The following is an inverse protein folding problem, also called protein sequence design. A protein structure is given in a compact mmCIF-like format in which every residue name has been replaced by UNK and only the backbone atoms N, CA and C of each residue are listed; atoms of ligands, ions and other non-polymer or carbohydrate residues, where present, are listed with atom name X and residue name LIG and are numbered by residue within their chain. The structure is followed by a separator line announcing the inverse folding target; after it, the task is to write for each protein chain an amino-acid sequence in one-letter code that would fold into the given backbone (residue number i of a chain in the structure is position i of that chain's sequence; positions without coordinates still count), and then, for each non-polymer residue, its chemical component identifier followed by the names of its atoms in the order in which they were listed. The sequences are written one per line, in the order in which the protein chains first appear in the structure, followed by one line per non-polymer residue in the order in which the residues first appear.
data_IF_627918932841
#
_entry.id   IF_627918932841
#
_cell.length_a   1.000
_cell.length_b   1.000
_cell.length_c   1.000
_cell.angle_alpha   90.00
_cell.angle_beta   90.00
_cell.angle_gamma   90.00
#
_symmetry.space_group_name_H-M   'P 1'
#
loop_
_entity.id
_entity.type
_entity.pdbx_description
1 polymer ?
#
# COMPACT_ATOMS: atom_id res chain seq x y z
N UNK A 1 60.92 33.25 89.68
CA UNK A 1 61.49 32.96 88.51
C UNK A 1 60.92 31.39 88.54
N UNK A 2 60.60 30.64 89.49
CA UNK A 2 59.73 29.21 89.32
C UNK A 2 58.97 28.50 88.58
N UNK A 3 58.27 29.94 88.05
CA UNK A 3 56.42 29.35 87.53
C UNK A 3 56.87 28.99 85.76
N UNK A 4 57.76 30.09 85.27
CA UNK A 4 58.21 29.80 83.75
C UNK A 4 59.13 28.48 83.33
N UNK A 5 59.86 27.69 84.25
CA UNK A 5 60.36 26.79 84.18
C UNK A 5 59.59 25.53 83.90
N UNK A 6 58.83 25.31 84.88
CA UNK A 6 57.70 24.52 85.37
C UNK A 6 56.62 24.24 83.64
N UNK A 7 56.20 25.52 83.14
CA UNK A 7 55.41 25.30 82.38
C UNK A 7 56.43 25.33 81.30
N UNK A 8 57.54 25.90 80.59
CA UNK A 8 58.76 25.60 79.86
C UNK A 8 58.68 23.69 79.87
N UNK A 9 58.97 23.47 81.31
CA UNK A 9 59.32 21.76 81.20
C UNK A 9 58.06 20.91 80.64
N UNK A 10 56.62 21.16 81.17
CA UNK A 10 55.74 20.46 80.63
C UNK A 10 55.67 20.92 79.37
N UNK A 11 55.80 21.79 78.18
CA UNK A 11 55.47 22.01 76.96
C UNK A 11 56.57 21.26 76.52
N UNK A 12 57.69 20.98 76.52
CA UNK A 12 58.85 19.92 76.26
C UNK A 12 58.78 18.62 76.35
N UNK A 13 57.67 18.29 77.17
CA UNK A 13 57.42 16.66 77.76
C UNK A 13 56.53 16.75 77.01
N UNK A 14 55.59 17.30 76.99
CA UNK A 14 54.20 17.82 75.86
C UNK A 14 55.04 17.44 74.43
N UNK A 15 55.74 17.80 73.99
CA UNK A 15 56.36 18.66 72.40
C UNK A 15 56.97 17.23 72.16
N UNK A 16 57.82 16.46 73.19
CA UNK A 16 58.82 15.11 73.50
C UNK A 16 57.51 14.01 73.09
N UNK A 17 56.33 13.64 73.73
CA UNK A 17 55.46 12.79 73.60
C UNK A 17 54.66 12.92 72.01
N UNK A 18 54.85 14.30 71.72
CA UNK A 18 53.86 14.44 70.41
C UNK A 18 54.46 13.85 68.90
N UNK A 19 56.41 13.96 69.51
CA UNK A 19 56.51 13.64 68.58
C UNK A 19 57.47 12.30 68.54
N UNK A 20 56.83 11.62 69.62
CA UNK A 20 57.41 9.94 69.57
C UNK A 20 55.95 9.34 68.60
N UNK A 21 56.62 8.82 67.27
CA UNK A 21 56.09 8.45 66.19
C UNK A 21 54.97 7.04 66.89
N UNK A 22 54.31 6.72 67.24
CA UNK A 22 53.03 5.02 67.57
C UNK A 22 53.55 4.04 66.51
N UNK A 23 54.52 4.19 65.65
CA UNK A 23 55.15 3.61 64.37
C UNK A 23 54.31 2.28 65.16
N UNK A 24 53.19 1.64 65.45
CA UNK A 24 52.23 0.80 65.35
C UNK A 24 52.38 0.35 63.43
N UNK A 25 53.05 -0.67 63.35
CA UNK A 25 52.96 -1.14 62.33
C UNK A 25 52.54 -2.07 62.48
N UNK A 26 50.92 -2.56 62.51
CA UNK A 26 50.25 -3.64 62.26
C UNK A 26 50.33 -4.21 60.63
N UNK A 27 51.62 -4.49 60.29
CA UNK A 27 51.41 -5.37 59.68
C UNK A 27 51.35 -6.63 59.83
N UNK A 28 50.30 -7.28 59.64
CA UNK A 28 50.13 -8.76 60.36
C UNK A 28 50.49 -9.45 59.23
N UNK A 29 51.45 -10.11 59.76
CA UNK A 29 51.86 -11.31 58.47
C UNK A 29 51.49 -11.84 58.10
N UNK A 30 51.02 -11.71 56.36
CA UNK A 30 49.53 -12.39 56.30
C UNK A 30 50.66 -14.15 55.99
N UNK A 31 48.79 -14.77 55.92
CA UNK A 31 49.43 -15.84 56.82
C UNK A 31 50.13 -16.77 55.65
N UNK A 32 51.69 -17.66 56.16
CA UNK A 32 52.36 -18.45 55.01
C UNK A 32 52.24 -19.69 54.39
N UNK A 33 51.17 -19.39 53.41
CA UNK A 33 51.04 -20.79 52.72
C UNK A 33 52.09 -21.55 52.28
N UNK A 34 52.52 -22.54 52.24
CA UNK A 34 52.97 -23.26 52.04
C UNK A 34 53.07 -23.94 50.43
N UNK A 35 54.44 -24.28 50.32
CA UNK A 35 54.63 -24.51 48.55
C UNK A 35 54.13 -25.37 48.53
N UNK A 36 53.82 -26.18 49.32
CA UNK A 36 52.87 -27.30 48.83
C UNK A 36 51.31 -27.50 48.78
N UNK A 37 50.85 -26.34 49.72
CA UNK A 37 49.00 -26.20 49.30
C UNK A 37 49.87 -24.90 47.59
N UNK A 38 50.16 -24.44 47.31
CA UNK A 38 50.57 -23.58 46.40
C UNK A 38 50.40 -24.68 44.85
N UNK A 39 50.95 -25.75 45.09
CA UNK A 39 51.48 -27.11 44.04
C UNK A 39 50.55 -27.43 43.88
N UNK A 40 49.07 -27.70 45.40
CA UNK A 40 47.85 -28.60 45.09
C UNK A 40 46.92 -27.31 44.21
N UNK A 41 46.88 -26.22 44.87
CA UNK A 41 46.09 -25.61 44.61
C UNK A 41 45.92 -25.51 43.07
N UNK A 42 47.22 -25.16 42.45
CA UNK A 42 48.22 -24.77 40.76
C UNK A 42 47.66 -26.26 40.10
N UNK A 43 47.49 -27.23 40.62
CA UNK A 43 47.33 -28.79 40.09
C UNK A 43 45.63 -28.92 39.94
N UNK A 44 44.93 -28.44 40.87
CA UNK A 44 43.59 -28.42 40.79
C UNK A 44 42.92 -27.41 39.54
N UNK A 45 43.78 -26.51 39.73
CA UNK A 45 43.39 -24.99 38.79
C UNK A 45 43.56 -25.70 37.39
N UNK A 46 45.19 -26.50 36.93
CA UNK A 46 45.46 -26.62 35.60
C UNK A 46 44.63 -27.63 35.30
N UNK A 47 43.88 -28.58 36.49
CA UNK A 47 42.64 -29.68 35.76
C UNK A 47 41.51 -28.90 35.61
N UNK A 48 41.51 -27.88 36.60
CA UNK A 48 40.07 -26.59 36.09
C UNK A 48 39.84 -26.22 35.20
N UNK A 49 41.12 -25.63 34.32
CA UNK A 49 41.43 -25.19 33.14
C UNK A 49 41.63 -25.76 31.97
N UNK A 50 41.59 -27.20 31.90
CA UNK A 50 41.51 -28.59 31.02
C UNK A 50 40.32 -28.77 30.53
N UNK A 51 39.12 -28.93 32.23
CA UNK A 51 38.11 -29.17 31.99
C UNK A 51 37.40 -27.98 31.35
N UNK A 52 37.57 -26.94 31.40
CA UNK A 52 36.97 -25.41 30.85
C UNK A 52 37.01 -25.56 29.47
N UNK A 53 38.37 -25.79 28.72
CA UNK A 53 39.06 -25.83 27.80
C UNK A 53 38.38 -26.71 26.85
N UNK A 54 38.16 -28.18 27.49
CA UNK A 54 37.50 -28.81 26.57
C UNK A 54 35.61 -28.31 26.69
N UNK A 55 35.03 -27.91 27.56
CA UNK A 55 33.93 -28.00 27.47
C UNK A 55 33.73 -26.55 26.17
N UNK A 56 34.38 -25.55 26.61
CA UNK A 56 34.45 -24.54 25.25
C UNK A 56 34.79 -24.74 23.61
N UNK A 57 35.71 -25.75 23.82
CA UNK A 57 35.71 -26.72 22.22
C UNK A 57 34.64 -27.32 21.92
N UNK A 58 33.58 -27.58 22.90
CA UNK A 58 32.50 -28.33 22.76
C UNK A 58 31.50 -27.59 22.10
N UNK A 59 31.15 -26.53 22.85
CA UNK A 59 30.25 -25.84 22.78
C UNK A 59 30.31 -24.68 21.68
N UNK A 60 31.70 -24.53 20.99
CA UNK A 60 32.12 -24.35 19.54
C UNK A 60 31.76 -25.09 18.75
N UNK A 61 31.83 -26.24 18.85
CA UNK A 61 31.98 -27.49 18.08
C UNK A 61 29.83 -27.53 17.95
N UNK A 62 28.78 -28.05 18.85
CA UNK A 62 27.58 -27.50 18.84
C UNK A 62 26.90 -26.52 18.26
N UNK A 63 27.69 -24.88 18.73
CA UNK A 63 27.16 -23.93 17.48
C UNK A 63 27.28 -23.97 17.07
N UNK A 64 28.78 -24.48 16.28
CA UNK A 64 29.34 -24.56 14.85
C UNK A 64 27.76 -25.86 13.75
N UNK A 65 27.75 -26.86 14.03
CA UNK A 65 26.56 -27.66 13.77
C UNK A 65 25.52 -27.63 13.57
N UNK A 66 24.72 -26.18 14.92
CA UNK A 66 23.65 -25.42 14.83
C UNK A 66 23.65 -24.52 13.89
N UNK A 67 24.39 -23.81 13.70
CA UNK A 67 24.64 -22.42 12.83
C UNK A 67 24.61 -23.65 11.28
N UNK A 68 25.04 -24.42 11.01
CA UNK A 68 25.31 -25.52 9.51
C UNK A 68 23.67 -26.13 9.29
N UNK A 69 23.25 -26.13 10.32
CA UNK A 69 21.91 -26.81 10.62
C UNK A 69 20.77 -25.80 9.94
N UNK A 70 20.85 -24.52 10.78
CA UNK A 70 19.73 -23.07 10.64
C UNK A 70 20.57 -22.94 8.89
N UNK A 71 21.62 -22.52 8.39
CA UNK A 71 21.70 -22.51 7.81
C UNK A 71 21.46 -23.46 6.20
N UNK A 72 21.00 -24.80 6.37
CA UNK A 72 20.90 -25.62 5.66
C UNK A 72 18.97 -25.07 5.72
N UNK A 73 18.60 -25.06 6.73
CA UNK A 73 17.22 -25.25 6.65
C UNK A 73 16.38 -24.07 6.19
N UNK A 74 17.40 -23.04 6.41
CA UNK A 74 17.38 -21.46 5.56
C UNK A 74 16.89 -21.48 4.06
N UNK A 75 18.53 -22.37 3.75
CA UNK A 75 18.40 -22.31 2.34
C UNK A 75 17.48 -23.43 1.30
N UNK A 76 16.58 -24.27 2.41
CA UNK A 76 15.88 -25.32 1.71
C UNK A 76 14.80 -24.25 1.62
N UNK A 77 14.03 -23.67 2.71
CA UNK A 77 13.33 -22.61 2.78
C UNK A 77 12.85 -21.68 1.74
N UNK A 78 14.01 -20.64 1.28
CA UNK A 78 14.23 -19.73 0.44
C UNK A 78 14.63 -20.54 -0.94
N UNK A 79 14.77 -21.90 -0.96
CA UNK A 79 14.90 -22.37 -2.26
C UNK A 79 13.03 -22.80 -2.11
N UNK A 80 12.73 -22.91 -1.68
CA UNK A 80 10.52 -23.67 -1.37
C UNK A 80 9.91 -22.33 -1.68
N UNK A 81 10.21 -21.52 -1.08
CA UNK A 81 9.70 -19.84 -1.51
C UNK A 81 9.69 -19.39 -3.00
N UNK A 82 11.37 -19.67 -3.15
CA UNK A 82 11.64 -19.32 -4.89
C UNK A 82 10.54 -20.09 -5.74
N UNK A 83 10.32 -21.40 -5.74
CA UNK A 83 9.41 -22.28 -6.36
C UNK A 83 8.15 -21.89 -6.43
N UNK A 84 7.65 -21.74 -5.46
CA UNK A 84 6.49 -20.95 -5.15
C UNK A 84 6.43 -19.87 -5.96
N UNK A 85 7.25 -18.44 -5.37
CA UNK A 85 7.08 -17.30 -6.24
C UNK A 85 7.32 -17.26 -7.80
N UNK A 86 8.16 -18.39 -8.26
CA UNK A 86 8.11 -18.30 -9.73
C UNK A 86 6.81 -19.50 -9.96
N UNK A 87 6.49 -20.26 -9.55
CA UNK A 87 4.81 -20.62 -9.67
C UNK A 87 3.35 -19.57 -10.20
N UNK A 88 3.62 -18.97 -9.41
CA UNK A 88 3.24 -17.54 -8.96
C UNK A 88 3.35 -16.47 -9.83
N UNK A 89 4.45 -16.43 -10.31
CA UNK A 89 4.87 -15.20 -11.57
C UNK A 89 4.28 -16.09 -12.87
N UNK A 90 4.18 -17.29 -12.93
CA UNK A 90 3.89 -17.96 -14.26
C UNK A 90 2.66 -17.77 -14.70
N UNK A 91 1.49 -18.31 -13.13
CA UNK A 91 0.07 -18.33 -13.64
C UNK A 91 -0.09 -16.44 -13.80
N UNK A 92 0.41 -15.70 -13.22
CA UNK A 92 -0.04 -14.48 -13.09
C UNK A 92 0.51 -14.17 -14.80
N UNK A 93 1.25 -14.55 -15.40
CA UNK A 93 2.13 -13.94 -16.79
C UNK A 93 0.73 -14.32 -17.80
N UNK A 94 0.55 -15.80 -17.37
CA UNK A 94 -0.78 -17.00 -18.39
C UNK A 94 -1.93 -15.79 -18.17
N UNK A 95 -2.26 -15.50 -17.01
CA UNK A 95 -3.65 -14.76 -16.32
C UNK A 95 -3.56 -13.55 -17.38
N UNK A 96 -2.62 -12.59 -17.27
CA UNK A 96 -1.97 -11.44 -18.06
C UNK A 96 -2.07 -11.86 -19.54
N UNK A 97 -1.62 -12.83 -20.01
CA UNK A 97 -2.00 -12.86 -21.14
C UNK A 97 -2.61 -13.26 -21.97
N UNK A 98 -3.70 -14.33 -21.39
CA UNK A 98 -5.04 -14.50 -21.51
C UNK A 98 -5.75 -13.21 -21.26
N UNK A 99 -5.96 -12.37 -20.99
CA UNK A 99 -6.90 -11.44 -20.52
C UNK A 99 -6.32 -10.14 -21.73
N UNK A 100 -5.12 -10.14 -22.23
CA UNK A 100 -4.60 -9.40 -23.55
C UNK A 100 -5.46 -9.96 -24.25
N UNK A 101 -5.40 -10.94 -24.36
CA UNK A 101 -6.13 -11.71 -25.63
C UNK A 101 -7.51 -11.15 -25.71
N UNK A 102 -8.73 -11.45 -24.88
CA UNK A 102 -9.71 -11.63 -24.33
C UNK A 102 -9.94 -9.58 -24.58
N UNK A 103 -9.11 -8.68 -23.99
CA UNK A 103 -9.23 -7.63 -24.78
C UNK A 103 -8.98 -7.05 -26.03
N UNK A 104 -8.01 -7.61 -26.71
CA UNK A 104 -7.71 -7.22 -27.87
C UNK A 104 -8.99 -7.87 -28.76
N UNK A 105 -9.36 -8.86 -28.61
CA UNK A 105 -10.49 -9.67 -29.69
C UNK A 105 -11.62 -9.05 -28.86
N UNK A 106 -12.06 -8.47 -28.53
CA UNK A 106 -13.08 -7.20 -27.74
C UNK A 106 -12.75 -5.52 -28.08
N UNK A 107 -11.24 -5.58 -28.09
CA UNK A 107 -11.50 -4.17 -29.12
C UNK A 107 -11.73 -4.20 -30.68
N UNK A 108 -10.90 -5.72 -31.03
CA UNK A 108 -11.08 -5.92 -32.55
C UNK A 108 -12.53 -5.89 -32.88
N UNK A 109 -13.22 -6.40 -32.22
CA UNK A 109 -14.81 -6.44 -32.23
C UNK A 109 -15.70 -5.24 -32.19
N UNK A 110 -14.95 -4.17 -31.30
CA UNK A 110 -15.87 -3.02 -31.46
C UNK A 110 -15.60 -2.20 -32.64
N UNK A 111 -13.90 -2.47 -32.92
CA UNK A 111 -13.72 -1.58 -34.39
C UNK A 111 -14.10 -1.72 -35.65
N UNK A 112 -14.52 -3.29 -35.76
CA UNK A 112 -15.28 -4.27 -36.83
C UNK A 112 -16.24 -3.45 -36.91
N UNK A 113 -17.17 -3.48 -36.00
CA UNK A 113 -18.58 -2.92 -35.38
C UNK A 113 -18.80 -1.22 -36.13
N UNK A 114 -17.59 -0.43 -35.24
CA UNK A 114 -17.76 1.10 -35.89
C UNK A 114 -17.16 1.02 -37.40
N UNK A 115 -16.51 0.39 -37.75
CA UNK A 115 -16.13 0.38 -39.27
C UNK A 115 -17.73 0.15 -40.05
N UNK A 116 -18.28 -1.29 -39.53
CA UNK A 116 -19.43 -1.65 -40.41
C UNK A 116 -20.32 0.08 -39.84
N UNK A 117 -20.25 0.33 -39.06
CA UNK A 117 -21.88 1.52 -39.36
C UNK A 117 -21.29 2.68 -39.90
N UNK A 118 -20.28 2.99 -39.45
CA UNK A 118 -19.45 3.74 -40.25
C UNK A 118 -19.40 3.42 -42.17
N UNK A 119 -19.78 2.68 -42.67
CA UNK A 119 -20.02 2.06 -43.89
C UNK A 119 -21.43 1.88 -44.35
N UNK A 120 -21.97 1.63 -43.08
CA UNK A 120 -23.28 1.84 -43.09
C UNK A 120 -23.85 2.79 -43.61
N UNK A 121 -23.68 3.84 -42.65
CA UNK A 121 -24.31 5.59 -43.27
C UNK A 121 -24.12 5.72 -44.80
N UNK A 122 -23.10 4.92 -45.01
CA UNK A 122 -22.53 5.69 -46.53
C UNK A 122 -23.84 5.15 -47.23
N UNK A 123 -24.23 3.78 -47.33
CA UNK A 123 -24.87 2.69 -48.21
C UNK A 123 -26.10 2.92 -47.55
N UNK A 124 -27.01 3.47 -46.73
CA UNK A 124 -28.15 3.05 -46.48
C UNK A 124 -28.89 4.69 -46.78
N UNK A 125 -28.22 5.61 -46.35
CA UNK A 125 -28.69 7.19 -46.54
C UNK A 125 -29.23 7.68 -48.26
N UNK A 126 -28.99 6.63 -49.11
CA UNK A 126 -29.00 7.20 -50.80
C UNK A 126 -30.50 7.11 -51.01
N UNK A 127 -30.99 5.55 -50.76
CA UNK A 127 -32.69 5.72 -50.77
C UNK A 127 -33.64 5.96 -50.09
N UNK A 128 -32.96 6.48 -48.48
CA UNK A 128 -33.85 6.91 -47.72
C UNK A 128 -33.90 8.74 -47.99
N UNK A 129 -33.02 9.11 -47.97
CA UNK A 129 -33.12 10.48 -48.90
C UNK A 129 -33.95 10.79 -49.61
N UNK A 130 -33.78 9.78 -51.21
CA UNK A 130 -34.92 9.72 -52.14
C UNK A 130 -36.30 9.69 -51.79
N UNK A 131 -36.66 8.67 -50.85
CA UNK A 131 -37.64 8.39 -50.09
C UNK A 131 -37.95 9.73 -49.22
N UNK A 132 -37.21 10.41 -48.34
CA UNK A 132 -37.83 11.84 -47.95
C UNK A 132 -37.97 12.43 -48.83
N UNK A 133 -36.95 13.08 -50.09
CA UNK A 133 -37.91 14.10 -50.67
C UNK A 133 -39.33 13.64 -51.31
N UNK A 134 -39.23 12.29 -52.24
CA UNK A 134 -40.67 12.20 -52.50
C UNK A 134 -41.93 12.78 -51.61
N UNK A 135 -41.43 12.10 -50.38
CA UNK A 135 -42.54 12.29 -48.94
C UNK A 135 -42.70 14.05 -49.14
N UNK A 136 -41.86 14.21 -48.67
CA UNK A 136 -41.39 16.33 -48.94
C UNK A 136 -42.25 17.09 -50.17
N UNK A 137 -42.25 16.25 -51.26
CA UNK A 137 -42.78 17.00 -52.47
C UNK A 137 -44.21 16.86 -52.36
N UNK A 138 -44.80 15.50 -51.88
CA UNK A 138 -46.30 14.81 -51.68
C UNK A 138 -46.91 15.68 -50.68
N UNK A 139 -46.34 15.81 -49.20
CA UNK A 139 -46.67 16.44 -48.27
C UNK A 139 -47.06 17.82 -48.75
N UNK A 140 -45.94 18.80 -49.51
CA UNK A 140 -45.66 20.20 -50.26
C UNK A 140 -47.17 20.08 -51.16
N UNK A 141 -46.99 19.30 -51.40
CA UNK A 141 -48.67 18.96 -53.10
C UNK A 141 -49.82 18.78 -52.51
N UNK A 142 -49.90 18.36 -51.09
CA UNK A 142 -51.36 17.97 -50.47
C UNK A 142 -51.34 18.98 -49.59
N UNK A 143 -50.28 19.62 -48.93
CA UNK A 143 -50.97 20.66 -48.08
C UNK A 143 -51.11 22.06 -48.58
N UNK A 144 -50.78 21.94 -50.69
CA UNK A 144 -50.96 22.92 -51.43
C UNK A 144 -50.41 24.46 -50.70
N UNK A 145 -49.02 23.96 -50.17
CA UNK A 145 -48.58 25.31 -49.85
C UNK A 145 -47.74 26.00 -50.98
N UNK A 146 -47.88 26.40 -52.13
CA UNK A 146 -47.80 26.71 -53.33
C UNK A 146 -48.74 27.68 -53.97
N UNK A 147 -49.92 28.01 -52.96
CA UNK A 147 -51.00 28.62 -53.32
C UNK A 147 -51.17 29.73 -52.87
N UNK A 148 -51.50 31.08 -53.18
CA UNK A 148 -50.93 32.76 -53.17
C UNK A 148 -51.98 32.67 -51.66
N UNK A 149 -52.76 32.06 -51.29
CA UNK A 149 -54.06 32.46 -50.27
C UNK A 149 -53.52 31.89 -48.69
N UNK A 150 -52.22 30.51 -48.25
CA UNK A 150 -51.93 29.77 -47.50
C UNK A 150 -52.61 28.33 -47.44
N UNK A 151 -52.36 27.73 -46.27
CA UNK A 151 -52.13 26.44 -46.88
C UNK A 151 -53.37 25.68 -46.44
N UNK A 152 -54.15 24.78 -47.47
CA UNK A 152 -55.15 24.07 -46.96
C UNK A 152 -55.89 23.81 -45.63
N UNK A 153 -55.18 23.78 -45.02
CA UNK A 153 -55.45 23.61 -43.51
C UNK A 153 -56.24 24.99 -42.53
N UNK A 154 -55.38 26.22 -43.25
CA UNK A 154 -55.47 27.52 -43.14
C UNK A 154 -56.88 27.28 -43.46
N UNK A 155 -57.69 27.27 -44.61
CA UNK A 155 -58.98 27.45 -45.47
C UNK A 155 -60.02 26.64 -44.85
N UNK A 156 -59.34 25.51 -44.35
CA UNK A 156 -60.23 24.79 -43.53
C UNK A 156 -60.69 25.10 -42.46
N UNK A 157 -59.73 25.29 -41.52
CA UNK A 157 -60.06 26.21 -40.10
C UNK A 157 -60.65 27.55 -39.94
N UNK A 158 -60.49 28.41 -41.56
CA UNK A 158 -61.22 29.58 -41.27
C UNK A 158 -62.68 28.64 -41.85
N UNK A 159 -62.99 27.61 -42.74
CA UNK A 159 -64.39 27.45 -43.03
C UNK A 159 -65.23 27.15 -41.48
N UNK A 160 -64.33 26.08 -40.97
CA UNK A 160 -64.82 25.81 -39.68
C UNK A 160 -65.20 27.21 -38.51
N UNK A 161 -63.98 27.69 -38.86
CA UNK A 161 -64.66 29.21 -37.65
C UNK A 161 -65.57 29.86 -38.56
N UNK A 162 -65.78 30.10 -39.43
CA UNK A 162 -67.07 30.68 -40.00
C UNK A 162 -68.49 30.15 -39.81
N UNK A 163 -68.24 28.42 -39.89
CA UNK A 163 -69.39 27.61 -39.41
C UNK A 163 -69.65 28.11 -37.91
N UNK A 164 -68.31 27.55 -37.03
CA UNK A 164 -68.80 28.13 -35.78
C UNK A 164 -69.77 29.18 -34.88
N UNK A 165 -69.39 30.43 -36.23
CA UNK A 165 -69.49 31.58 -35.91
C UNK A 165 -71.41 31.93 -35.94
N UNK A 166 -71.94 30.79 -37.03
CA UNK A 166 -73.04 30.82 -37.37
C UNK A 166 -74.23 29.72 -36.51
N UNK A 167 -73.41 29.01 -35.76
CA UNK A 167 -74.35 27.57 -34.71
C UNK A 167 -73.84 27.92 -33.29
N UNK A 168 -74.38 28.10 -32.73
CA UNK A 168 -73.87 28.22 -31.24
C UNK A 168 -73.50 27.00 -30.35
N UNK A 169 -73.84 25.81 -30.95
CA UNK A 169 -73.44 24.45 -30.68
C UNK A 169 -72.06 24.06 -30.97
N UNK A 170 -71.59 24.61 -31.87
CA UNK A 170 -70.13 24.10 -32.70
C UNK A 170 -69.32 24.93 -32.57
N UNK A 171 -69.43 26.16 -31.99
CA UNK A 171 -68.81 27.44 -31.15
C UNK A 171 -68.54 26.46 -29.93
N UNK A 172 -69.40 26.11 -28.31
CA UNK A 172 -68.99 25.69 -27.61
C UNK A 172 -68.04 24.22 -27.42
N UNK A 173 -68.37 23.21 -28.73
CA UNK A 173 -67.63 22.39 -28.75
C UNK A 173 -66.11 22.31 -29.33
N UNK A 174 -66.01 23.34 -30.26
CA UNK A 174 -64.46 24.22 -30.58
C UNK A 174 -64.04 24.97 -29.57
N UNK A 175 -64.70 25.24 -28.50
CA UNK A 175 -64.30 26.42 -27.14
C UNK A 175 -63.87 25.08 -25.92
N UNK A 176 -64.11 23.78 -26.50
CA UNK A 176 -64.26 22.64 -25.14
C UNK A 176 -63.26 21.78 -25.57
N UNK A 177 -63.06 21.75 -26.96
CA UNK A 177 -61.56 21.46 -27.31
C UNK A 177 -60.50 22.08 -27.79
N UNK A 178 -60.30 23.48 -27.27
CA UNK A 178 -58.58 23.77 -26.58
C UNK A 178 -58.27 24.35 -28.74
N UNK A 179 -59.25 24.77 -29.47
CA UNK A 179 -59.01 24.88 -30.81
C UNK A 179 -58.83 26.26 -31.44
N UNK A 180 -59.51 27.07 -30.17
CA UNK A 180 -59.09 28.56 -30.40
C UNK A 180 -59.15 29.12 -28.96
#
# INVERSE_FOLDING_TARGET
MKFNVINFTMVVLISLYLFFPLSSFAVEPAPRISDREIIEKLSKLEVGQEALSTRLTDIRDEMKSGQETLRAEMKSGMEALGKRLDDLSARQADANDTMLVLFSSLIALIVALFGYILWDRRTMMKPVSEKLHQFEREVRTNLELNHSEGSLLKRQLQVMKKYAEKNPEFADIMRGEALI
#
